data_IF_106624912355
#
_entry.id   IF_106624912355
#
_cell.length_a   1.000
_cell.length_b   1.000
_cell.length_c   1.000
_cell.angle_alpha   90.00
_cell.angle_beta   90.00
_cell.angle_gamma   90.00
#
_symmetry.space_group_name_H-M   'P 1'
#
loop_
_entity.id
_entity.type
_entity.pdbx_description
1 polymer ?
#
# COMPACT_ATOMS: atom_id res chain seq x y z
N UNK A 1 -29.40 6.32 30.65
CA UNK A 1 -28.35 5.33 29.98
C UNK A 1 -27.66 6.15 28.73
N UNK A 2 -26.20 5.68 29.52
CA UNK A 2 -25.19 6.60 28.71
C UNK A 2 -24.71 5.43 27.06
N UNK A 3 -25.01 5.86 26.25
CA UNK A 3 -25.03 5.33 25.06
C UNK A 3 -23.26 5.93 25.00
N UNK A 4 -22.57 4.90 23.85
CA UNK A 4 -21.00 5.57 23.75
C UNK A 4 -19.62 5.07 24.91
N UNK A 5 -19.81 4.35 25.29
CA UNK A 5 -18.60 3.60 25.72
C UNK A 5 -18.42 2.45 24.15
N UNK A 6 -18.06 3.40 22.87
CA UNK A 6 -17.60 2.01 21.71
C UNK A 6 -16.32 1.32 22.68
N UNK A 7 -16.34 -0.09 22.35
CA UNK A 7 -15.75 -1.03 22.88
C UNK A 7 -14.18 -0.63 22.10
N UNK A 8 -13.22 -0.19 23.16
CA UNK A 8 -11.84 -0.01 22.40
C UNK A 8 -10.97 -1.58 22.53
N UNK A 9 -12.22 -2.53 22.20
CA UNK A 9 -11.41 -3.83 22.44
C UNK A 9 -11.48 -4.98 20.73
N UNK A 10 -12.08 -4.06 19.93
CA UNK A 10 -12.32 -4.50 18.50
C UNK A 10 -12.26 -4.48 18.00
N UNK A 11 -10.47 -3.96 17.65
CA UNK A 11 -9.81 -4.25 16.78
C UNK A 11 -8.39 -4.63 17.73
N UNK A 12 -8.48 -5.68 18.14
CA UNK A 12 -6.97 -5.90 18.69
C UNK A 12 -6.95 -7.48 17.86
N UNK A 13 -6.03 -7.17 16.51
CA UNK A 13 -5.05 -8.24 16.10
C UNK A 13 -4.20 -8.78 16.60
N UNK A 14 -4.04 -10.05 16.68
CA UNK A 14 -2.90 -10.94 17.20
C UNK A 14 -1.79 -10.97 16.54
N UNK A 15 -0.75 -11.62 16.97
CA UNK A 15 0.86 -11.00 16.51
C UNK A 15 0.70 -11.89 15.55
N UNK A 16 0.24 -13.22 14.95
CA UNK A 16 -0.01 -14.15 14.31
C UNK A 16 -0.42 -13.62 12.71
N UNK A 17 -1.59 -13.36 13.37
CA UNK A 17 -2.73 -12.63 12.31
C UNK A 17 -2.04 -11.55 11.80
N UNK A 18 -1.25 -10.19 13.17
CA UNK A 18 -0.79 -9.02 12.31
C UNK A 18 0.36 -9.75 11.27
N UNK A 19 1.56 -10.41 11.61
CA UNK A 19 2.50 -10.92 10.71
C UNK A 19 1.88 -11.27 9.51
N UNK A 20 1.02 -12.31 9.45
CA UNK A 20 0.25 -12.61 7.88
C UNK A 20 -0.29 -11.33 7.19
N UNK A 21 -1.08 -10.47 7.96
CA UNK A 21 -0.89 -9.18 6.94
C UNK A 21 -0.26 -8.75 6.34
N UNK A 22 0.85 -8.55 6.88
CA UNK A 22 1.97 -7.72 6.75
C UNK A 22 2.61 -8.53 5.76
N UNK A 23 2.80 -9.82 5.51
CA UNK A 23 3.48 -10.55 4.82
C UNK A 23 2.32 -10.46 3.46
N UNK A 24 0.80 -10.57 3.64
CA UNK A 24 -0.02 -9.94 2.84
C UNK A 24 0.42 -9.04 1.57
N UNK A 25 0.37 -8.10 2.67
CA UNK A 25 0.65 -6.68 1.88
C UNK A 25 2.09 -5.86 1.36
N UNK A 26 3.11 -6.58 2.06
CA UNK A 26 4.35 -6.98 1.52
C UNK A 26 4.53 -7.03 -0.09
N UNK A 27 3.62 -8.48 -0.03
CA UNK A 27 3.39 -8.96 -1.44
C UNK A 27 3.11 -8.41 -2.68
N UNK A 28 1.76 -7.34 -1.65
CA UNK A 28 1.10 -6.55 -2.81
C UNK A 28 1.84 -5.85 -3.40
N UNK A 29 2.60 -5.12 -2.07
CA UNK A 29 3.32 -4.08 -3.03
C UNK A 29 4.43 -4.38 -3.90
N UNK A 30 4.98 -5.16 -3.68
CA UNK A 30 6.18 -5.34 -4.56
C UNK A 30 5.62 -6.09 -5.72
N UNK A 31 4.46 -6.61 -5.98
CA UNK A 31 3.85 -6.59 -7.00
C UNK A 31 3.41 -5.67 -7.75
N UNK A 32 2.83 -4.55 -6.86
CA UNK A 32 2.45 -3.41 -7.88
C UNK A 32 3.69 -1.96 -8.19
N UNK A 33 4.57 -2.36 -7.24
CA UNK A 33 6.45 -2.15 -7.89
C UNK A 33 6.76 -2.28 -9.22
N UNK A 34 6.23 -4.09 -9.37
CA UNK A 34 6.96 -4.45 -10.86
C UNK A 34 6.26 -4.03 -11.60
N UNK A 35 4.70 -3.41 -11.57
CA UNK A 35 3.40 -2.94 -12.37
C UNK A 35 3.89 -1.94 -12.53
N UNK A 36 3.98 -1.05 -11.89
CA UNK A 36 5.14 0.04 -12.20
C UNK A 36 6.35 0.52 -13.12
N UNK A 37 6.90 -0.61 -12.86
CA UNK A 37 8.19 -0.74 -13.29
C UNK A 37 7.42 -1.08 -14.87
N UNK A 38 7.63 -2.32 -15.15
CA UNK A 38 6.42 -2.49 -16.53
C UNK A 38 5.97 -1.34 -17.55
N UNK A 39 4.78 -0.78 -16.87
CA UNK A 39 4.36 0.62 -17.32
C UNK A 39 5.48 1.44 -17.48
N UNK A 40 6.59 2.12 -16.49
CA UNK A 40 7.55 2.76 -17.19
C UNK A 40 8.31 2.64 -18.52
N UNK A 41 8.51 1.34 -18.66
CA UNK A 41 9.18 0.29 -19.71
C UNK A 41 8.28 0.68 -20.62
N UNK A 42 6.99 0.44 -20.57
CA UNK A 42 6.22 0.10 -21.24
C UNK A 42 6.16 1.81 -22.19
N UNK A 43 5.80 2.76 -21.55
CA UNK A 43 6.09 4.41 -21.71
C UNK A 43 7.43 4.91 -22.57
N UNK A 44 8.29 4.02 -22.21
CA UNK A 44 9.43 4.69 -23.22
C UNK A 44 9.80 3.87 -24.48
N UNK A 45 8.65 2.52 -24.70
CA UNK A 45 8.78 1.85 -25.81
C UNK A 45 7.69 2.37 -26.63
N UNK A 46 6.62 3.23 -26.24
CA UNK A 46 5.88 3.66 -27.27
C UNK A 46 6.24 5.19 -27.63
N UNK A 47 5.58 5.97 -29.02
CA UNK A 47 5.95 6.84 -29.50
C UNK A 47 5.27 7.87 -28.77
N UNK A 48 5.99 9.08 -29.10
CA UNK A 48 5.66 10.24 -28.52
C UNK A 48 4.34 11.15 -28.36
N UNK A 49 3.24 10.79 -29.66
CA UNK A 49 2.21 10.61 -29.72
C UNK A 49 1.40 9.98 -29.14
N UNK A 50 1.55 9.11 -29.24
CA UNK A 50 0.74 7.44 -28.13
C UNK A 50 0.92 8.05 -26.51
N UNK A 51 2.11 8.70 -26.20
CA UNK A 51 2.49 9.07 -24.93
C UNK A 51 1.22 10.22 -24.79
N UNK A 52 1.68 11.11 -25.67
CA UNK A 52 1.03 11.83 -25.17
C UNK A 52 -1.21 12.21 -25.21
N UNK A 53 -1.27 11.19 -26.06
CA UNK A 53 -3.08 10.78 -26.11
C UNK A 53 -3.07 10.24 -24.73
N UNK A 54 -2.42 8.99 -24.51
CA UNK A 54 -2.50 8.29 -22.97
C UNK A 54 -2.23 9.18 -21.70
N UNK A 55 -1.60 10.45 -21.61
CA UNK A 55 -1.45 11.31 -20.80
C UNK A 55 -2.99 12.31 -20.63
N UNK A 56 -3.47 12.42 -21.44
CA UNK A 56 -4.62 13.14 -21.58
C UNK A 56 -5.86 12.19 -21.27
N UNK A 57 -6.13 10.95 -20.68
CA UNK A 57 -7.02 10.23 -20.40
C UNK A 57 -7.39 10.06 -18.93
N UNK A 58 -8.55 10.15 -18.44
CA UNK A 58 -8.77 9.64 -17.16
C UNK A 58 -8.35 8.79 -16.35
N UNK A 59 -7.73 7.50 -17.48
CA UNK A 59 -7.15 6.62 -17.08
C UNK A 59 -5.75 6.82 -16.50
N UNK A 60 -5.33 7.83 -17.06
CA UNK A 60 -3.73 8.16 -16.64
C UNK A 60 -3.71 9.03 -15.27
N UNK A 61 -4.85 9.65 -15.12
CA UNK A 61 -5.09 10.81 -13.98
C UNK A 61 -5.62 9.75 -12.40
N UNK A 62 -6.10 8.75 -12.62
CA UNK A 62 -6.66 7.71 -11.81
C UNK A 62 -5.35 6.61 -11.38
N UNK A 63 -4.33 6.56 -12.41
CA UNK A 63 -3.01 5.84 -12.49
C UNK A 63 -2.54 6.81 -11.30
N UNK A 64 -1.69 8.02 -11.90
CA UNK A 64 -1.18 8.93 -10.76
C UNK A 64 -1.45 9.22 -9.69
N UNK A 65 -2.89 9.26 -9.35
CA UNK A 65 -3.24 9.31 -8.32
C UNK A 65 -3.37 7.58 -7.08
N UNK A 66 -3.60 6.90 -7.78
CA UNK A 66 -3.32 5.20 -7.21
C UNK A 66 -1.92 5.34 -7.26
N UNK A 67 -1.19 5.81 -8.14
CA UNK A 67 0.64 6.02 -7.33
C UNK A 67 0.98 6.69 -6.17
N UNK A 68 0.21 7.82 -6.22
CA UNK A 68 0.93 8.06 -4.96
C UNK A 68 0.08 7.62 -3.68
N UNK A 69 -1.10 7.19 -3.43
CA UNK A 69 -1.87 6.51 -2.46
C UNK A 69 -1.13 5.30 -2.28
N UNK A 70 -0.37 4.57 -3.13
CA UNK A 70 0.52 3.18 -3.02
C UNK A 70 1.68 3.95 -2.21
N UNK A 71 2.34 5.07 -2.64
CA UNK A 71 3.75 5.46 -2.09
C UNK A 71 3.07 5.93 0.18
N UNK A 72 2.48 6.33 -0.30
CA UNK A 72 1.96 6.36 1.21
C UNK A 72 1.31 5.50 1.81
N UNK A 73 0.63 4.31 1.33
CA UNK A 73 0.71 3.10 1.89
C UNK A 73 1.93 2.60 2.25
N UNK A 74 2.42 2.10 0.97
CA UNK A 74 4.11 1.78 1.64
C UNK A 74 4.61 2.69 3.26
N UNK A 75 4.68 3.60 2.74
CA UNK A 75 4.98 4.35 4.76
C UNK A 75 4.45 3.84 5.70
N UNK A 76 2.91 3.76 5.67
CA UNK A 76 2.31 2.98 6.39
C UNK A 76 2.56 2.08 6.86
N UNK A 77 2.81 0.89 6.17
CA UNK A 77 3.33 -0.50 6.24
C UNK A 77 4.61 -0.55 7.06
N UNK A 78 5.33 0.17 6.57
CA UNK A 78 6.85 0.14 7.05
C UNK A 78 6.49 0.92 8.53
N UNK A 79 5.86 1.74 8.78
CA UNK A 79 5.49 2.20 10.35
C UNK A 79 4.97 0.48 10.98
N UNK A 80 3.97 0.55 10.48
CA UNK A 80 3.35 -1.21 11.15
C UNK A 80 4.58 -2.06 11.02
N UNK A 81 5.07 -2.47 10.71
CA UNK A 81 6.65 -3.37 10.74
C UNK A 81 7.68 -2.73 11.93
N UNK A 82 7.78 -1.74 11.74
CA UNK A 82 8.30 -1.31 13.11
C UNK A 82 7.25 -1.20 14.83
N UNK A 83 6.42 -1.46 14.56
CA UNK A 83 5.26 -1.53 15.88
C UNK A 83 5.62 -3.23 16.22
N UNK A 84 5.61 -3.87 15.33
CA UNK A 84 5.41 -5.26 15.35
C UNK A 84 6.79 -5.68 15.47
N UNK A 85 7.56 -5.36 15.22
CA UNK A 85 9.03 -5.96 15.73
C UNK A 85 9.26 -5.09 17.46
N UNK A 86 8.91 -4.44 17.75
CA UNK A 86 8.90 -3.92 19.25
C UNK A 86 8.18 -4.63 20.22
N UNK A 87 6.73 -5.21 19.31
CA UNK A 87 6.24 -6.24 20.05
C UNK A 87 6.68 -7.41 20.34
N UNK A 88 7.03 -8.06 19.25
CA UNK A 88 8.13 -8.83 19.36
C UNK A 88 9.31 -8.92 20.47
N UNK A 89 10.05 -7.98 20.22
CA UNK A 89 10.98 -7.50 21.49
C UNK A 89 10.21 -7.58 23.45
N UNK A 90 9.53 -6.66 23.00
CA UNK A 90 8.43 -6.56 24.36
C UNK A 90 8.02 -8.18 24.90
N UNK A 91 7.99 -9.03 24.10
CA UNK A 91 7.26 -10.39 24.38
C UNK A 91 8.58 -11.50 25.04
N UNK A 92 9.62 -11.03 24.55
CA UNK A 92 10.54 -12.23 25.08
C UNK A 92 11.44 -11.60 26.58
#
# INVERSE_FOLDING_TARGET
MNAAQTNKNELDIDLPNAKLAYTIIQSLLKNQEALSDLLALMAHALDEDVTKALTNTNEWQNYLEAKRELDNTHLQIEKLTEELKNLEGANQ
#
